data_IF_294235531909
#
_entry.id   IF_294235531909
#
_cell.length_a   1.000
_cell.length_b   1.000
_cell.length_c   1.000
_cell.angle_alpha   90.00
_cell.angle_beta   90.00
_cell.angle_gamma   90.00
#
_symmetry.space_group_name_H-M   'P 1'
#
loop_
_entity.id
_entity.type
_entity.pdbx_description
1 polymer ?
#
# COMPACT_ATOMS: atom_id res chain seq x y z
N UNK A 1 10.46 -3.47 -17.08
CA UNK A 1 11.40 -3.16 -17.36
C UNK A 1 12.50 -3.85 -18.71
N UNK A 2 12.12 -4.92 -18.28
CA UNK A 2 13.13 -6.27 -18.68
C UNK A 2 12.47 -7.72 -19.63
N UNK A 3 10.89 -7.19 -19.25
CA UNK A 3 10.02 -7.97 -20.35
C UNK A 3 9.88 -8.07 -21.94
N UNK A 4 9.71 -8.81 -23.14
CA UNK A 4 9.38 -8.55 -24.42
C UNK A 4 7.61 -8.05 -24.50
N UNK A 5 7.21 -8.80 -23.54
CA UNK A 5 5.69 -8.51 -23.15
C UNK A 5 4.93 -7.73 -21.94
N UNK A 6 4.28 -6.41 -22.22
CA UNK A 6 3.50 -6.32 -21.37
C UNK A 6 2.21 -5.78 -21.46
N UNK A 7 1.12 -6.96 -20.43
CA UNK A 7 0.01 -6.77 -20.74
C UNK A 7 -0.11 -5.96 -19.16
N UNK A 8 -1.45 -4.53 -19.71
CA UNK A 8 -1.68 -4.05 -18.95
C UNK A 8 -3.13 -4.08 -18.56
N UNK A 9 -4.17 -4.19 -17.48
CA UNK A 9 -5.47 -4.71 -17.70
C UNK A 9 -5.85 -3.47 -16.06
N UNK A 10 -6.76 -2.28 -16.77
CA UNK A 10 -7.62 -1.73 -16.10
C UNK A 10 -6.77 -1.06 -15.09
N UNK A 11 -5.19 -0.74 -15.15
CA UNK A 11 -4.41 -0.32 -14.28
C UNK A 11 -3.53 1.07 -14.38
N UNK A 12 -4.62 2.02 -15.23
CA UNK A 12 -4.24 3.21 -15.22
C UNK A 12 -3.01 3.36 -15.13
N UNK A 13 -1.63 3.25 -15.47
CA UNK A 13 -0.41 3.00 -15.65
C UNK A 13 0.25 4.52 -15.62
N UNK A 14 -0.38 4.68 -13.72
CA UNK A 14 0.30 6.02 -12.78
C UNK A 14 1.56 6.48 -12.87
N UNK A 15 1.92 7.16 -12.26
CA UNK A 15 3.35 7.84 -12.48
C UNK A 15 4.16 7.14 -11.11
N UNK A 16 2.98 6.64 -10.15
CA UNK A 16 3.30 5.72 -9.13
C UNK A 16 4.06 4.12 -10.02
N UNK A 17 4.03 3.95 -10.80
CA UNK A 17 3.77 2.39 -11.92
C UNK A 17 4.76 2.45 -12.66
N UNK A 18 5.03 3.71 -13.14
CA UNK A 18 6.11 3.77 -14.39
C UNK A 18 7.23 5.03 -14.20
N UNK A 19 6.90 5.56 -13.06
CA UNK A 19 8.16 6.57 -12.34
C UNK A 19 7.76 7.73 -13.59
N UNK A 20 8.83 8.69 -12.91
CA UNK A 20 9.02 10.25 -13.61
C UNK A 20 9.41 9.97 -15.05
N UNK A 21 10.14 9.18 -15.22
CA UNK A 21 10.87 9.00 -16.64
C UNK A 21 10.28 7.86 -17.69
N UNK A 22 9.23 8.19 -17.52
CA UNK A 22 8.24 7.28 -18.41
C UNK A 22 8.30 6.47 -19.65
N UNK A 23 8.90 7.37 -20.52
CA UNK A 23 9.51 7.33 -21.53
C UNK A 23 10.79 5.89 -21.54
N UNK A 24 11.00 5.44 -20.54
CA UNK A 24 12.31 4.13 -20.46
C UNK A 24 11.52 3.26 -19.99
N UNK A 25 9.99 3.72 -19.60
CA UNK A 25 9.07 1.95 -18.64
C UNK A 25 8.66 1.36 -20.16
N UNK A 26 9.21 0.38 -19.87
CA UNK A 26 9.05 -1.43 -20.57
C UNK A 26 9.23 -0.95 -22.03
N UNK A 27 10.58 -0.45 -22.08
CA UNK A 27 11.14 0.10 -23.51
C UNK A 27 11.73 -0.96 -24.26
N UNK A 28 11.81 -2.31 -24.14
CA UNK A 28 11.92 -3.17 -24.91
C UNK A 28 10.90 -4.08 -25.04
N UNK A 29 10.01 -3.92 -24.51
CA UNK A 29 8.16 -4.70 -24.63
C UNK A 29 7.55 -4.31 -25.73
N UNK A 30 6.54 -5.34 -26.47
CA UNK A 30 5.57 -4.69 -26.66
C UNK A 30 4.59 -4.60 -26.07
N UNK A 31 3.84 -3.50 -26.21
CA UNK A 31 2.84 -3.19 -24.46
C UNK A 31 1.20 -3.43 -25.24
N UNK A 32 0.57 -3.43 -24.47
CA UNK A 32 -0.42 -3.83 -24.39
C UNK A 32 -1.41 -3.34 -23.30
N UNK A 33 -2.21 -2.47 -23.36
CA UNK A 33 -2.95 -1.50 -22.57
C UNK A 33 -4.27 -1.81 -22.61
N UNK A 34 -5.30 -2.26 -21.81
CA UNK A 34 -7.03 -1.99 -21.83
C UNK A 34 -7.01 -1.64 -20.81
N UNK A 35 -7.77 -0.58 -20.89
CA UNK A 35 -8.90 0.74 -19.90
C UNK A 35 -9.84 0.71 -20.20
N UNK A 36 -10.94 1.37 -20.03
CA UNK A 36 -12.21 1.79 -19.75
C UNK A 36 -12.48 3.12 -20.23
N UNK A 37 -11.94 3.71 -19.79
CA UNK A 37 -11.19 5.16 -19.76
C UNK A 37 -10.39 5.49 -21.52
N UNK A 38 -11.40 5.68 -22.44
CA UNK A 38 -10.64 6.20 -23.84
C UNK A 38 -9.20 7.41 -23.71
N UNK A 39 -9.40 7.82 -22.87
CA UNK A 39 -8.33 9.31 -22.61
C UNK A 39 -7.50 8.26 -21.80
N UNK A 40 -7.45 7.54 -20.92
CA UNK A 40 -6.29 6.72 -20.91
C UNK A 40 -5.11 6.15 -21.97
N UNK A 41 -5.94 5.52 -22.86
CA UNK A 41 -5.23 4.80 -24.20
C UNK A 41 -4.40 5.83 -24.83
N UNK A 42 -5.04 7.05 -24.52
CA UNK A 42 -4.11 8.41 -25.71
C UNK A 42 -3.53 8.91 -24.82
N UNK A 43 -3.26 9.08 -23.72
CA UNK A 43 -2.00 9.15 -22.75
C UNK A 43 -0.41 9.39 -23.96
N UNK A 44 -0.18 10.72 -23.90
CA UNK A 44 1.23 10.46 -24.55
C UNK A 44 2.71 10.17 -23.90
N UNK A 45 2.47 10.15 -21.96
CA UNK A 45 4.01 9.34 -21.19
C UNK A 45 3.77 7.92 -21.20
N UNK A 46 3.13 7.42 -21.50
CA UNK A 46 3.23 5.85 -22.05
C UNK A 46 3.12 5.11 -23.34
N UNK A 47 4.18 4.87 -24.44
CA UNK A 47 4.07 4.16 -25.03
C UNK A 47 3.45 2.72 -24.65
N UNK A 48 2.50 2.41 -26.03
CA UNK A 48 1.30 1.73 -26.24
C UNK A 48 1.13 1.08 -27.92
N UNK A 49 1.65 -0.42 -27.81
CA UNK A 49 1.45 -0.87 -29.45
C UNK A 49 0.21 -1.10 -29.81
N UNK A 50 -0.53 -1.68 -28.65
CA UNK A 50 -1.75 -2.61 -28.94
C UNK A 50 -2.60 -1.63 -27.64
N UNK A 51 -4.12 -0.64 -28.16
CA UNK A 51 -4.76 -0.15 -26.85
C UNK A 51 -6.06 -1.09 -27.24
N UNK A 52 -6.75 -1.69 -26.33
CA UNK A 52 -7.65 -2.02 -26.13
C UNK A 52 -8.56 -1.14 -25.47
N UNK A 53 -9.86 -1.00 -26.03
CA UNK A 53 -11.31 -0.30 -24.74
C UNK A 53 -12.18 -0.62 -24.44
N UNK A 54 -12.40 -1.33 -23.87
CA UNK A 54 -12.93 -2.39 -23.16
C UNK A 54 -13.26 -2.34 -22.03
N UNK A 55 -14.50 -2.91 -21.39
CA UNK A 55 -14.28 -3.67 -19.89
C UNK A 55 -13.23 -4.89 -19.43
N UNK A 56 -12.38 -4.37 -18.47
CA UNK A 56 -11.39 -5.83 -17.92
C UNK A 56 -12.22 -7.21 -18.05
N UNK A 57 -13.44 -7.43 -17.61
CA UNK A 57 -14.17 -8.21 -17.25
C UNK A 57 -14.59 -9.30 -18.61
N UNK A 58 -14.85 -8.09 -19.29
CA UNK A 58 -15.09 -8.70 -20.57
C UNK A 58 -14.01 -9.33 -21.43
N UNK A 59 -13.39 -8.21 -21.59
CA UNK A 59 -12.09 -8.87 -22.17
C UNK A 59 -11.41 -9.91 -21.91
N UNK A 60 -11.35 -10.49 -20.26
CA UNK A 60 -10.52 -11.47 -19.71
C UNK A 60 -11.74 -12.93 -20.01
N UNK A 61 -12.85 -12.53 -20.10
CA UNK A 61 -14.08 -14.16 -21.08
C UNK A 61 -13.64 -13.88 -22.29
N UNK A 62 -13.13 -12.72 -23.19
CA UNK A 62 -12.77 -13.32 -24.42
C UNK A 62 -11.43 -13.81 -24.22
N UNK A 63 -10.59 -13.22 -23.76
CA UNK A 63 -9.11 -13.82 -23.57
C UNK A 63 -9.34 -15.60 -23.20
N UNK A 64 -9.74 -16.07 -22.47
CA UNK A 64 -9.69 -17.10 -21.67
C UNK A 64 -11.23 -17.80 -23.26
N UNK A 65 -11.73 -17.89 -23.83
CA UNK A 65 -12.17 -18.36 -24.94
C UNK A 65 -11.42 -18.45 -25.67
N UNK A 66 -10.76 -17.66 -26.46
CA UNK A 66 -9.45 -17.38 -27.06
C UNK A 66 -8.42 -18.36 -26.68
N UNK A 67 -7.73 -18.79 -25.63
CA UNK A 67 -7.20 -19.45 -25.24
C UNK A 67 -7.32 -20.75 -25.37
N UNK A 68 -8.78 -21.02 -24.75
CA UNK A 68 -9.46 -22.46 -24.74
C UNK A 68 -9.56 -23.10 -26.08
N UNK A 69 -9.66 -22.14 -27.36
CA UNK A 69 -9.90 -23.03 -28.72
C UNK A 69 -8.75 -22.85 -29.39
N UNK A 70 -7.34 -21.78 -28.65
CA UNK A 70 -6.45 -22.28 -29.52
C UNK A 70 -5.43 -23.71 -28.64
N UNK A 71 -5.73 -23.60 -27.41
CA UNK A 71 -4.32 -24.74 -26.61
C UNK A 71 -5.29 -25.87 -26.05
N UNK A 72 -7.08 -25.43 -25.90
CA UNK A 72 -7.63 -26.89 -25.55
C UNK A 72 -7.40 -26.75 -24.10
N UNK A 73 -7.84 -28.02 -22.95
CA UNK A 73 -7.80 -28.10 -21.66
C UNK A 73 -6.57 -28.58 -21.66
N UNK A 74 -5.54 -28.53 -21.98
CA UNK A 74 -4.17 -28.63 -21.58
C UNK A 74 -3.33 -27.31 -21.70
N UNK A 75 -2.95 -26.84 -20.77
CA UNK A 75 -2.45 -25.39 -20.40
C UNK A 75 -1.00 -25.57 -20.77
N UNK A 76 -0.76 -24.64 -21.80
CA UNK A 76 0.35 -24.24 -22.79
C UNK A 76 1.48 -24.25 -21.58
N UNK A 77 2.42 -25.14 -21.52
CA UNK A 77 4.03 -25.24 -21.16
C UNK A 77 4.84 -24.10 -21.85
N UNK A 78 4.28 -23.24 -21.06
CA UNK A 78 5.45 -21.93 -22.27
C UNK A 78 6.87 -22.08 -21.08
N UNK A 79 7.79 -22.90 -22.17
CA UNK A 79 9.01 -22.89 -22.14
C UNK A 79 9.79 -21.63 -22.61
N UNK A 80 9.03 -20.60 -22.67
CA UNK A 80 9.82 -19.20 -23.14
C UNK A 80 11.28 -18.98 -22.91
N UNK A 81 11.89 -19.22 -23.31
CA UNK A 81 13.51 -18.82 -22.90
C UNK A 81 13.62 -17.06 -22.44
N UNK A 82 13.87 -17.15 -21.99
CA UNK A 82 13.99 -14.90 -21.74
C UNK A 82 15.46 -15.45 -22.43
N UNK A 83 15.99 -13.94 -22.75
CA UNK A 83 17.36 -13.58 -23.17
C UNK A 83 18.61 -13.52 -21.71
N UNK A 84 18.16 -14.44 -20.63
CA UNK A 84 18.98 -14.69 -19.79
C UNK A 84 18.87 -16.11 -19.61
N UNK A 85 20.13 -16.51 -19.44
CA UNK A 85 20.52 -17.72 -20.42
C UNK A 85 20.29 -18.54 -19.52
N UNK A 86 19.46 -19.73 -20.36
CA UNK A 86 19.25 -20.79 -19.71
C UNK A 86 18.26 -20.56 -18.00
N UNK A 87 17.33 -19.81 -17.52
CA UNK A 87 16.25 -19.46 -17.07
C UNK A 87 14.91 -19.03 -17.43
N UNK A 88 13.63 -20.00 -17.09
CA UNK A 88 12.96 -19.30 -17.39
C UNK A 88 12.11 -17.76 -16.70
N UNK A 89 11.56 -17.35 -17.17
CA UNK A 89 10.90 -15.76 -16.90
C UNK A 89 10.39 -15.99 -15.08
N UNK A 90 10.00 -17.16 -15.01
CA UNK A 90 9.20 -17.39 -13.57
C UNK A 90 10.66 -17.58 -12.68
N UNK A 91 11.29 -18.23 -13.09
CA UNK A 91 12.86 -18.84 -11.92
C UNK A 91 13.39 -17.24 -12.05
N UNK A 92 13.96 -16.26 -13.11
CA UNK A 92 13.75 -15.17 -13.06
C UNK A 92 13.62 -14.41 -11.76
N UNK A 93 12.32 -14.38 -11.84
CA UNK A 93 11.75 -13.18 -11.22
C UNK A 93 11.13 -13.81 -9.66
N UNK A 94 11.37 -15.02 -9.40
CA UNK A 94 11.80 -15.92 -7.76
C UNK A 94 12.89 -15.48 -7.69
N UNK A 95 14.21 -15.86 -8.11
CA UNK A 95 15.55 -15.40 -7.92
C UNK A 95 15.41 -13.64 -7.69
N UNK A 96 15.05 -12.89 -8.16
CA UNK A 96 14.75 -11.30 -7.77
C UNK A 96 14.40 -11.17 -6.79
N UNK A 97 13.01 -11.73 -6.72
CA UNK A 97 13.02 -11.68 -5.35
C UNK A 97 13.27 -11.83 -3.91
N UNK A 98 13.80 -13.00 -3.90
CA UNK A 98 14.91 -13.52 -2.94
C UNK A 98 16.02 -12.97 -2.73
N UNK A 99 16.21 -12.24 -4.31
CA UNK A 99 17.92 -11.57 -3.83
C UNK A 99 17.61 -9.95 -3.50
N UNK A 100 16.13 -9.51 -3.87
CA UNK A 100 15.80 -8.20 -3.60
C UNK A 100 14.73 -7.89 -2.49
N UNK A 101 14.65 -8.25 -1.09
CA UNK A 101 13.67 -8.24 -0.66
C UNK A 101 13.43 -7.21 -0.18
N UNK A 102 12.26 -6.85 -0.61
CA UNK A 102 11.21 -5.07 0.57
C UNK A 102 11.98 -5.26 2.10
N UNK A 103 11.63 -6.35 2.97
CA UNK A 103 12.16 -6.14 4.42
C UNK A 103 13.24 -6.76 4.36
N UNK A 104 14.37 -5.56 4.88
CA UNK A 104 15.68 -6.18 5.08
C UNK A 104 15.83 -6.53 6.23
N UNK A 105 16.81 -7.13 7.05
CA UNK A 105 17.30 -7.58 8.76
C UNK A 105 17.35 -6.27 8.92
N UNK A 106 18.09 -5.34 8.61
CA UNK A 106 18.09 -4.17 9.24
C UNK A 106 17.23 -3.25 9.35
N UNK A 107 16.11 -3.38 8.94
CA UNK A 107 14.79 -2.87 9.49
C UNK A 107 14.24 -3.40 10.84
N UNK A 108 14.66 -4.52 11.42
CA UNK A 108 14.38 -5.03 13.00
C UNK A 108 15.45 -5.09 13.54
N UNK A 109 16.85 -4.33 13.34
CA UNK A 109 17.71 -4.03 14.27
C UNK A 109 17.87 -3.01 15.27
N UNK A 110 16.69 -1.58 15.10
CA UNK A 110 16.35 -0.68 15.54
C UNK A 110 16.26 -1.51 17.41
N UNK A 111 17.30 -0.33 17.92
CA UNK A 111 17.09 -1.00 19.61
C UNK A 111 16.25 -0.45 20.54
N UNK A 112 16.31 -0.68 21.69
CA UNK A 112 14.95 0.37 22.71
C UNK A 112 14.98 1.50 22.59
N UNK A 113 15.99 1.79 22.22
CA UNK A 113 16.31 3.93 22.26
C UNK A 113 15.71 4.55 21.26
N UNK A 114 15.62 3.31 20.13
CA UNK A 114 15.44 4.29 18.65
C UNK A 114 13.73 3.49 18.25
N UNK A 115 13.12 4.56 17.55
CA UNK A 115 11.86 4.24 17.70
C UNK A 115 11.37 3.40 16.50
N UNK A 116 10.50 2.90 16.13
CA UNK A 116 10.10 1.21 15.54
C UNK A 116 10.53 2.07 13.75
N UNK A 117 10.90 0.86 13.65
CA UNK A 117 11.01 0.46 12.05
C UNK A 117 9.12 0.45 11.39
N UNK A 118 9.06 1.18 10.06
CA UNK A 118 7.16 1.12 9.75
C UNK A 118 7.67 -0.13 8.71
N UNK A 119 8.67 -0.49 8.21
CA UNK A 119 8.98 -2.10 7.31
C UNK A 119 8.79 -3.04 8.54
N UNK A 120 9.49 -2.99 9.65
CA UNK A 120 9.31 -4.04 10.60
C UNK A 120 7.74 -4.35 10.75
N UNK A 121 7.03 -2.74 11.23
CA UNK A 121 5.69 -3.06 11.67
C UNK A 121 5.05 -3.71 10.64
N UNK A 122 5.13 -3.12 9.33
CA UNK A 122 4.13 -3.52 8.41
C UNK A 122 4.59 -5.34 8.02
N UNK A 123 5.02 -5.62 7.89
CA UNK A 123 5.60 -7.04 8.02
C UNK A 123 5.23 -7.83 9.23
N UNK A 124 5.32 -7.71 10.27
CA UNK A 124 5.03 -8.33 11.42
C UNK A 124 3.13 -8.02 11.63
N UNK A 125 2.96 -6.73 11.32
CA UNK A 125 1.21 -6.60 11.13
C UNK A 125 0.66 -7.41 9.94
N UNK A 126 1.21 -7.57 8.94
CA UNK A 126 0.35 -8.19 7.92
C UNK A 126 0.48 -9.64 7.86
N UNK A 127 1.74 -10.27 8.63
CA UNK A 127 2.22 -11.88 8.90
C UNK A 127 0.98 -12.05 9.73
N UNK A 128 0.34 -11.71 10.82
CA UNK A 128 -0.40 -12.19 11.57
C UNK A 128 -1.76 -11.95 11.44
N UNK A 129 -2.49 -11.25 10.07
CA UNK A 129 -3.84 -11.49 9.69
C UNK A 129 -3.87 -12.25 9.30
N UNK A 130 -5.48 -12.64 9.35
CA UNK A 130 -6.06 -13.68 8.96
C UNK A 130 -6.11 -13.53 7.08
N UNK A 131 -6.35 -15.10 6.45
CA UNK A 131 -7.05 -15.06 4.96
C UNK A 131 -7.99 -14.49 4.80
N UNK A 132 -8.59 -13.86 3.59
CA UNK A 132 -9.73 -13.19 3.73
C UNK A 132 -10.33 -11.85 4.17
N UNK A 133 -9.44 -11.63 4.95
CA UNK A 133 -9.11 -10.22 5.98
C UNK A 133 -9.18 -8.50 4.93
N UNK A 134 -10.03 -7.81 5.32
CA UNK A 134 -10.36 -6.21 4.62
C UNK A 134 -8.96 -5.61 5.54
N UNK A 135 -8.05 -4.74 4.60
CA UNK A 135 -6.85 -3.98 4.96
C UNK A 135 -7.09 -2.77 4.41
N UNK A 136 -7.42 -1.63 5.00
CA UNK A 136 -7.11 -0.12 4.27
C UNK A 136 -6.16 0.57 4.83
N UNK A 137 -5.91 1.31 4.11
CA UNK A 137 -5.03 2.11 3.80
C UNK A 137 -4.57 3.38 3.71
N UNK A 138 -4.29 4.84 4.55
CA UNK A 138 -4.61 5.67 4.06
C UNK A 138 -3.15 5.80 3.30
N UNK A 139 -2.83 7.59 3.11
CA UNK A 139 -1.70 7.96 2.23
C UNK A 139 -0.34 7.69 3.07
N UNK A 140 0.73 8.37 3.08
CA UNK A 140 1.91 8.84 3.56
C UNK A 140 2.78 7.20 3.47
N UNK A 141 3.14 7.24 4.99
CA UNK A 141 3.83 6.16 4.89
C UNK A 141 2.92 4.96 4.86
N UNK A 142 1.60 4.81 5.59
CA UNK A 142 0.49 3.65 5.37
C UNK A 142 0.49 3.25 3.91
N UNK A 143 0.26 4.34 2.90
CA UNK A 143 0.20 3.87 1.39
C UNK A 143 1.17 3.16 0.64
N UNK A 144 2.06 3.96 1.01
CA UNK A 144 3.69 3.40 0.56
C UNK A 144 4.42 2.12 0.89
N UNK A 145 4.71 2.14 2.41
CA UNK A 145 5.09 1.23 2.86
C UNK A 145 4.39 -0.05 3.09
N UNK A 146 2.60 0.16 2.94
CA UNK A 146 1.81 -0.59 2.79
C UNK A 146 1.83 -2.06 1.48
N UNK A 147 1.89 -0.88 0.39
CA UNK A 147 2.17 -1.41 -1.03
C UNK A 147 3.56 -1.96 -1.16
N UNK A 148 4.29 -1.40 -0.49
CA UNK A 148 5.95 -2.28 -0.68
C UNK A 148 5.88 -3.50 0.11
N UNK A 149 5.77 -3.67 1.58
CA UNK A 149 5.66 -4.61 2.51
C UNK A 149 4.92 -5.53 3.10
N UNK A 150 3.59 -5.15 2.65
CA UNK A 150 2.46 -6.11 3.05
C UNK A 150 2.36 -7.09 2.42
N UNK A 151 2.00 -8.45 3.40
CA UNK A 151 2.12 -9.75 3.01
C UNK A 151 0.49 -10.10 2.85
N UNK A 152 0.16 -9.89 1.96
CA UNK A 152 -1.37 -10.12 0.62
C UNK A 152 -1.29 -11.74 0.99
N UNK A 153 -2.85 -12.49 1.49
CA UNK A 153 -2.88 -13.96 1.84
C UNK A 153 -4.25 -13.86 0.68
N UNK A 154 -4.66 -15.12 0.75
CA UNK A 154 -5.94 -15.53 -0.29
C UNK A 154 -6.98 -14.61 0.21
N UNK A 155 -8.00 -14.30 -0.35
CA UNK A 155 -9.10 -13.84 -0.03
C UNK A 155 -8.86 -11.91 0.14
N UNK A 156 -7.66 -12.00 0.72
CA UNK A 156 -7.89 -10.49 1.28
C UNK A 156 -7.71 -9.53 0.28
N UNK A 157 -8.31 -8.22 0.93
CA UNK A 157 -9.09 -7.09 -0.01
C UNK A 157 -7.82 -6.27 0.46
N UNK A 158 -6.82 -5.37 -0.04
CA UNK A 158 -5.85 -4.31 -0.15
C UNK A 158 -6.51 -2.89 -0.27
N UNK A 159 -7.34 -2.05 0.12
CA UNK A 159 -7.88 -0.86 -0.18
C UNK A 159 -7.01 0.52 0.12
N UNK A 160 -6.78 1.02 -1.29
CA UNK A 160 -5.88 2.25 -1.00
C UNK A 160 -6.48 3.11 -2.28
N UNK A 161 -6.03 4.84 -2.00
CA UNK A 161 -6.29 5.33 -2.90
C UNK A 161 -5.16 5.81 -2.97
N UNK A 162 -4.15 5.10 -3.53
CA UNK A 162 -2.92 5.82 -4.38
C UNK A 162 -2.67 6.99 -5.34
N UNK A 163 -3.54 6.55 -6.32
CA UNK A 163 -3.68 7.28 -7.52
C UNK A 163 -3.74 9.06 -6.82
N UNK A 164 -4.43 9.54 -6.05
CA UNK A 164 -5.12 10.48 -5.90
C UNK A 164 -4.58 10.92 -4.00
N UNK A 165 -4.76 10.02 -3.60
CA UNK A 165 -3.63 9.86 -2.24
C UNK A 165 -4.37 10.85 -1.40
N UNK A 166 -4.98 10.94 -1.12
CA UNK A 166 -6.43 11.74 -0.21
C UNK A 166 -6.08 11.70 1.27
N UNK A 167 -5.11 12.16 1.80
CA UNK A 167 -5.38 12.06 3.22
C UNK A 167 -6.73 12.55 3.96
N UNK A 168 -6.80 11.66 4.58
CA UNK A 168 -8.28 11.52 5.79
C UNK A 168 -9.55 10.53 5.30
N UNK A 169 -8.89 10.30 3.64
CA UNK A 169 -9.84 8.95 3.40
C UNK A 169 -9.98 7.69 3.95
N UNK A 170 -8.84 7.09 4.88
CA UNK A 170 -8.80 6.11 5.44
C UNK A 170 -10.02 5.76 6.64
N UNK A 171 -10.29 6.65 7.48
CA UNK A 171 -11.35 5.90 8.46
C UNK A 171 -12.82 6.02 7.84
N UNK A 172 -12.99 7.01 6.96
CA UNK A 172 -14.28 7.02 5.84
C UNK A 172 -14.21 5.49 5.41
N UNK A 173 -12.94 5.29 4.84
CA UNK A 173 -13.03 3.71 3.92
C UNK A 173 -13.11 2.55 5.02
N UNK A 174 -12.74 2.45 5.95
CA UNK A 174 -13.04 1.62 6.87
C UNK A 174 -14.16 1.38 7.41
N UNK A 175 -14.67 2.60 7.59
CA UNK A 175 -16.33 2.43 8.09
C UNK A 175 -17.34 1.54 6.72
N UNK A 176 -16.77 2.11 5.89
CA UNK A 176 -17.42 1.62 4.38
C UNK A 176 -17.08 0.35 3.76
N UNK A 177 -15.79 -0.03 4.29
CA UNK A 177 -15.52 -1.10 3.92
C UNK A 177 -15.83 -2.16 4.90
N UNK A 178 -16.47 -2.14 6.41
CA UNK A 178 -17.26 -2.48 7.48
C UNK A 178 -18.50 -2.39 7.16
N UNK A 179 -19.45 -1.73 6.53
CA UNK A 179 -20.93 -1.58 6.24
C UNK A 179 -20.59 -2.72 4.76
N UNK A 180 -19.73 -2.60 3.97
CA UNK A 180 -20.00 -3.85 3.40
C UNK A 180 -19.97 -4.95 3.48
N UNK A 181 -18.66 -5.14 4.69
CA UNK A 181 -18.56 -6.64 5.20
C UNK A 181 -20.07 -7.19 5.73
N UNK A 182 -20.58 -6.21 6.31
CA UNK A 182 -21.72 -6.47 7.01
C UNK A 182 -22.68 -6.84 5.97
N UNK A 183 -22.71 -5.78 5.00
CA UNK A 183 -24.45 -6.47 4.37
C UNK A 183 -24.19 -7.38 3.28
N UNK A 184 -22.91 -7.97 3.09
CA UNK A 184 -22.35 -9.09 2.11
C UNK A 184 -22.46 -8.80 0.78
N UNK A 185 -22.67 -7.35 0.65
CA UNK A 185 -22.11 -6.93 -0.47
C UNK A 185 -19.80 -6.83 -0.95
N UNK A 186 -19.40 -6.93 0.02
CA UNK A 186 -18.00 -8.42 0.04
C UNK A 186 -18.31 -9.62 0.38
N UNK A 187 -18.48 -10.45 -0.95
CA UNK A 187 -18.75 -11.85 -0.77
C UNK A 187 -17.36 -12.38 0.19
N UNK A 188 -17.28 -12.44 1.28
CA UNK A 188 -16.15 -13.28 2.16
C UNK A 188 -17.07 -14.80 1.83
N UNK A 189 -15.88 -15.56 1.26
CA UNK A 189 -16.30 -16.90 1.00
C UNK A 189 -16.46 -17.41 2.69
N UNK A 190 -17.82 -18.22 2.54
CA UNK A 190 -18.45 -18.59 4.09
C UNK A 190 -17.24 -19.74 4.35
N UNK A 191 -16.40 -19.44 4.82
CA UNK A 191 -15.78 -20.42 5.71
C UNK A 191 -15.59 -20.06 7.48
N UNK A 192 -15.77 -21.32 8.16
CA UNK A 192 -16.61 -20.67 9.84
C UNK A 192 -14.87 -19.99 10.47
N UNK A 193 -14.48 -18.89 9.83
CA UNK A 193 -13.54 -18.14 10.45
C UNK A 193 -13.46 -16.73 10.77
N UNK A 194 -14.44 -16.36 11.70
CA UNK A 194 -13.90 -15.37 13.04
C UNK A 194 -13.50 -13.94 12.83
N UNK A 195 -13.21 -13.20 11.45
CA UNK A 195 -12.66 -12.08 11.69
C UNK A 195 -13.89 -11.09 10.41
N UNK A 196 -14.20 -10.51 11.06
CA UNK A 196 -15.36 -9.22 10.37
C UNK A 196 -14.32 -7.87 10.75
N UNK A 197 -13.09 -8.43 11.34
CA UNK A 197 -12.47 -7.26 11.81
C UNK A 197 -12.00 -6.53 10.54
N UNK A 198 -12.05 -5.31 10.23
CA UNK A 198 -11.07 -4.43 9.38
C UNK A 198 -9.95 -3.46 10.10
N UNK A 199 -9.19 -4.07 8.86
CA UNK A 199 -7.88 -3.54 9.69
C UNK A 199 -7.33 -2.09 8.86
N UNK A 200 -7.06 -1.08 9.41
CA UNK A 200 -6.57 0.14 8.78
C UNK A 200 -5.77 0.47 9.00
N UNK A 201 -4.70 0.92 8.69
CA UNK A 201 -3.47 1.45 8.62
C UNK A 201 -3.65 3.16 8.51
N UNK A 202 -3.53 3.91 9.31
CA UNK A 202 -3.35 5.44 8.91
C UNK A 202 -1.84 6.27 9.68
N UNK A 203 -1.83 7.64 9.13
CA UNK A 203 -0.97 8.67 10.08
C UNK A 203 -1.61 9.21 10.96
N UNK A 204 -0.60 10.01 11.95
CA UNK A 204 -0.96 10.77 12.92
C UNK A 204 -1.41 12.05 12.05
N UNK A 205 -0.93 12.08 10.74
CA UNK A 205 -1.66 13.49 9.79
C UNK A 205 -2.53 13.11 9.43
N UNK A 206 -3.08 12.46 9.10
CA UNK A 206 -3.95 11.50 7.99
C UNK A 206 -5.33 11.34 9.14
N UNK A 207 -5.45 11.25 9.96
CA UNK A 207 -6.31 10.66 10.84
C UNK A 207 -6.93 12.09 11.42
N UNK A 208 -6.85 13.42 11.33
CA UNK A 208 -6.79 14.55 11.79
C UNK A 208 -8.15 14.95 10.89
N UNK A 209 -8.02 14.62 9.84
CA UNK A 209 -9.00 15.16 8.60
C UNK A 209 -10.46 14.82 8.45
N UNK A 210 -10.10 14.11 9.15
CA UNK A 210 -11.82 12.81 9.53
C UNK A 210 -11.69 12.22 10.91
N UNK A 211 -11.44 12.99 11.80
CA UNK A 211 -11.15 12.70 13.38
C UNK A 211 -12.75 12.27 14.18
N UNK A 212 -13.84 12.76 13.58
CA UNK A 212 -15.26 12.71 14.21
C UNK A 212 -15.48 11.79 13.85
N UNK A 213 -15.08 10.52 12.65
CA UNK A 213 -15.49 9.64 12.36
C UNK A 213 -15.32 8.20 13.52
N UNK A 214 -14.27 8.86 14.52
CA UNK A 214 -13.99 7.53 15.64
C UNK A 214 -15.63 7.37 16.61
N UNK A 215 -16.09 8.56 16.50
CA UNK A 215 -17.52 8.07 17.21
C UNK A 215 -18.56 7.84 16.57
N UNK A 216 -18.39 7.90 15.34
CA UNK A 216 -19.07 6.51 14.26
C UNK A 216 -18.76 5.41 14.50
N UNK A 217 -17.26 4.80 14.28
CA UNK A 217 -17.07 3.44 14.72
C UNK A 217 -17.34 3.44 16.70
N UNK A 218 -17.33 3.87 16.89
CA UNK A 218 -17.73 3.73 18.43
C UNK A 218 -19.09 3.22 18.96
N UNK A 219 -19.96 4.69 18.37
CA UNK A 219 -21.49 4.44 18.19
C UNK A 219 -22.23 2.49 17.32
N UNK A 220 -21.68 2.57 16.43
CA UNK A 220 -21.92 1.43 16.03
C UNK A 220 -21.57 0.04 16.09
N UNK A 221 -20.03 -0.06 16.93
CA UNK A 221 -19.34 -0.89 17.34
C UNK A 221 -18.78 -1.68 16.07
N UNK A 222 -17.99 -0.99 15.32
CA UNK A 222 -17.54 -1.34 14.35
C UNK A 222 -16.40 -2.15 14.80
N UNK A 223 -15.64 -3.27 14.26
CA UNK A 223 -15.06 -4.07 14.76
C UNK A 223 -13.86 -3.41 13.55
N UNK A 224 -13.42 -2.11 13.98
CA UNK A 224 -12.10 -1.55 13.07
C UNK A 224 -10.89 -1.59 13.98
N UNK A 225 -9.76 -2.31 13.55
CA UNK A 225 -8.63 -1.86 14.17
C UNK A 225 -7.48 -1.53 13.74
N UNK A 226 -7.67 -0.12 14.43
CA UNK A 226 -7.12 0.89 13.52
C UNK A 226 -5.53 1.00 14.05
N UNK A 227 -4.32 0.87 13.14
CA UNK A 227 -3.00 0.98 14.04
C UNK A 227 -2.35 2.03 13.09
N UNK A 228 -2.00 3.12 14.18
CA UNK A 228 -1.90 4.40 13.63
C UNK A 228 0.15 4.85 13.61
N UNK A 229 -0.06 4.79 12.71
CA UNK A 229 1.77 5.34 12.23
C UNK A 229 2.31 6.84 12.98
N UNK A 230 2.47 6.99 13.83
CA UNK A 230 3.17 7.69 14.10
C UNK A 230 4.51 8.57 13.93
N UNK A 231 4.87 9.40 13.03
CA UNK A 231 6.41 9.69 12.82
C UNK A 231 6.41 11.46 13.21
N UNK A 232 5.46 11.78 14.03
CA UNK A 232 5.41 13.16 13.87
C UNK A 232 5.09 14.07 13.18
N UNK A 233 4.15 13.52 11.81
CA UNK A 233 3.61 14.51 10.89
C UNK A 233 3.83 13.88 9.74
N UNK A 234 3.61 14.82 8.78
CA UNK A 234 3.92 14.71 6.93
C UNK A 234 5.37 14.29 6.54
N UNK A 235 5.00 13.18 6.77
CA UNK A 235 6.60 12.58 6.06
C UNK A 235 7.04 12.74 4.72
N UNK A 236 6.05 12.05 3.35
CA UNK A 236 6.53 12.28 2.53
C UNK A 236 6.78 13.98 1.97
N UNK A 237 6.37 15.23 2.45
CA UNK A 237 6.07 15.96 2.36
C UNK A 237 7.62 16.80 3.02
N UNK A 238 8.18 16.27 4.11
CA UNK A 238 9.07 15.90 5.05
C UNK A 238 10.38 15.74 4.18
N UNK A 239 10.35 14.64 3.50
CA UNK A 239 11.81 14.04 2.16
C UNK A 239 11.35 14.96 1.71
N UNK A 240 10.38 15.56 0.55
CA UNK A 240 10.43 16.09 -0.34
C UNK A 240 11.69 17.46 -0.12
N UNK A 241 10.87 18.21 1.02
CA UNK A 241 11.31 19.60 1.64
C UNK A 241 13.11 19.66 2.23
N UNK A 242 13.14 18.09 2.35
CA UNK A 242 14.66 18.34 3.20
C UNK A 242 15.42 18.13 1.54
N UNK A 243 14.74 17.24 0.19
CA UNK A 243 15.43 16.76 -0.55
C UNK A 243 15.13 18.02 -2.05
N UNK A 244 14.56 18.75 -1.47
CA UNK A 244 14.39 19.58 -2.74
C UNK A 244 14.82 21.27 -2.43
N UNK A 245 14.51 21.75 -1.10
CA UNK A 245 14.39 22.93 -0.98
C UNK A 245 15.53 23.41 0.27
N UNK A 246 15.93 22.32 1.27
CA UNK A 246 16.73 22.13 2.40
C UNK A 246 15.54 22.82 3.93
N UNK A 247 16.34 23.20 4.68
CA UNK A 247 16.27 23.72 5.77
C UNK A 247 15.65 25.26 5.44
N UNK A 248 14.95 26.45 6.51
CA UNK A 248 13.92 25.64 7.45
C UNK A 248 12.82 24.74 6.72
N UNK A 249 12.11 23.82 7.28
CA UNK A 249 11.41 22.89 7.06
C UNK A 249 10.23 24.04 7.28
N UNK A 250 8.77 23.49 6.83
CA UNK A 250 7.72 24.29 7.18
C UNK A 250 6.41 23.63 7.37
N UNK A 251 5.96 23.40 7.96
CA UNK A 251 4.46 22.71 7.96
C UNK A 251 4.33 21.51 8.11
N UNK A 252 5.37 20.84 8.63
CA UNK A 252 5.14 18.98 8.30
C UNK A 252 5.31 18.75 9.56
N UNK A 253 5.27 19.43 10.40
CA UNK A 253 4.91 18.41 11.82
C UNK A 253 5.89 19.12 13.13
N UNK A 254 6.31 18.26 14.08
CA UNK A 254 7.35 18.91 15.30
C UNK A 254 8.66 19.27 15.13
N UNK A 255 8.96 19.09 13.66
CA UNK A 255 10.41 19.03 12.54
C UNK A 255 10.57 20.52 12.53
N UNK A 256 9.27 21.02 11.94
CA UNK A 256 8.99 22.59 11.26
C UNK A 256 8.77 23.90 12.87
N UNK A 257 8.64 23.38 13.75
CA UNK A 257 7.76 23.64 15.27
C UNK A 257 7.07 25.12 14.75
N UNK A 258 6.49 24.62 13.41
CA UNK A 258 5.12 25.34 13.54
C UNK A 258 3.83 24.90 13.47
N UNK A 259 3.81 22.90 13.77
CA UNK A 259 2.54 22.30 13.73
C UNK A 259 2.83 21.30 14.76
N UNK A 260 1.76 20.88 15.50
CA UNK A 260 1.55 19.69 16.87
C UNK A 260 0.50 19.24 16.53
N UNK A 261 0.59 17.80 16.80
CA UNK A 261 -0.22 16.91 16.74
C UNK A 261 -1.19 16.34 18.21
N UNK A 262 -1.90 16.18 18.64
CA UNK A 262 -2.84 15.52 19.74
C UNK A 262 -2.45 14.33 19.93
N UNK A 263 -2.14 14.33 21.46
CA UNK A 263 -1.73 12.84 22.43
C UNK A 263 -2.92 11.98 22.10
N UNK A 264 -2.25 10.92 20.96
CA UNK A 264 -3.66 9.89 20.96
C UNK A 264 -3.83 9.06 21.70
N UNK A 265 -3.55 8.82 22.77
CA UNK A 265 -3.53 8.19 24.22
C UNK A 265 -5.25 8.71 24.85
N UNK A 266 -4.77 10.35 25.10
CA UNK A 266 -6.03 11.05 25.20
C UNK A 266 -7.20 11.20 24.60
N UNK A 267 -6.70 11.45 23.41
CA UNK A 267 -7.66 11.16 22.12
C UNK A 267 -8.41 9.77 22.08
N UNK A 268 -8.07 9.37 22.19
CA UNK A 268 -8.55 7.41 22.48
C UNK A 268 -9.21 7.33 23.61
N UNK A 269 -9.40 7.90 24.50
CA UNK A 269 -9.82 7.86 25.50
C UNK A 269 -11.08 8.65 25.70
N UNK A 270 -10.81 10.24 25.50
CA UNK A 270 -11.94 10.60 25.06
C UNK A 270 -13.26 10.36 24.05
N UNK A 271 -12.58 9.42 23.28
CA UNK A 271 -13.92 8.65 22.15
C UNK A 271 -14.43 7.23 23.02
N UNK A 272 -13.58 6.69 23.96
CA UNK A 272 -13.68 5.34 24.61
C UNK A 272 -13.04 4.01 23.66
N UNK A 273 -11.89 4.78 23.06
CA UNK A 273 -11.52 3.58 22.69
C UNK A 273 -10.53 2.59 23.32
N UNK A 274 -10.38 1.44 23.41
CA UNK A 274 -9.44 0.92 24.16
C UNK A 274 -7.48 1.21 23.29
N UNK A 275 -6.81 1.12 23.99
CA UNK A 275 -5.29 1.96 23.32
C UNK A 275 -4.49 0.92 23.67
N UNK A 276 -3.55 0.80 22.82
CA UNK A 276 -2.24 0.16 22.67
C UNK A 276 -1.23 0.86 22.08
N UNK A 277 0.58 0.41 22.34
CA UNK A 277 1.06 1.15 21.51
C UNK A 277 2.65 0.66 21.52
N UNK A 278 3.10 0.80 20.74
CA UNK A 278 4.75 0.50 20.54
C UNK A 278 5.98 1.29 20.36
N UNK A 279 6.57 1.42 20.90
CA UNK A 279 7.42 2.84 20.91
C UNK A 279 8.88 2.04 19.82
N UNK A 280 8.78 0.97 20.43
CA UNK A 280 10.21 0.10 19.62
C UNK A 280 10.11 -1.17 19.23
N UNK A 281 10.80 -1.70 17.83
CA UNK A 281 11.11 -2.63 17.60
C UNK A 281 10.48 -3.92 18.26
N UNK A 282 11.04 -3.50 19.45
CA UNK A 282 10.93 -5.52 20.75
C UNK A 282 8.97 -5.02 21.47
N UNK A 283 8.44 -4.09 20.77
CA UNK A 283 6.97 -3.94 21.50
C UNK A 283 6.18 -4.41 20.22
N UNK A 284 6.80 -4.29 19.11
CA UNK A 284 5.49 -4.26 17.88
C UNK A 284 4.84 -5.40 17.51
N UNK A 285 5.26 -7.05 18.30
CA UNK A 285 5.11 -8.05 18.39
C UNK A 285 3.15 -8.07 18.53
N UNK A 286 3.64 -7.69 20.69
CA UNK A 286 2.66 -7.53 21.78
C UNK A 286 1.35 -6.46 21.58
N UNK A 287 1.96 -5.32 20.95
CA UNK A 287 1.13 -4.34 20.69
C UNK A 287 0.35 -4.85 19.61
N UNK A 288 0.79 -5.15 18.02
CA UNK A 288 0.07 -5.78 16.94
C UNK A 288 -1.30 -7.11 17.76
N UNK A 289 -0.70 -7.95 18.21
CA UNK A 289 -1.27 -8.85 18.88
C UNK A 289 -2.38 -8.42 19.95
N UNK A 290 -1.97 -7.64 20.63
CA UNK A 290 -3.22 -6.83 21.85
C UNK A 290 -4.01 -6.25 20.89
N UNK A 291 -3.93 -5.63 19.98
CA UNK A 291 -4.91 -5.06 19.01
C UNK A 291 -5.70 -5.61 18.28
N UNK A 292 -5.22 -7.03 18.12
CA UNK A 292 -5.71 -8.10 16.82
C UNK A 292 -6.92 -8.73 18.05
N UNK A 293 -6.39 -9.25 19.16
CA UNK A 293 -6.85 -9.74 19.75
C UNK A 293 -8.30 -8.92 21.00
N UNK A 294 -8.26 -7.37 21.03
CA UNK A 294 -9.38 -6.71 21.33
C UNK A 294 -10.62 -6.83 20.76
N UNK A 295 -11.66 -6.74 21.54
CA UNK A 295 -13.04 -7.48 21.14
C UNK A 295 -13.52 -5.70 20.68
N UNK A 296 -13.98 -5.52 19.47
CA UNK A 296 -14.20 -4.57 18.40
C UNK A 296 -13.11 -3.25 18.60
N UNK A 297 -13.78 -2.47 18.19
CA UNK A 297 -12.89 -1.01 17.95
C UNK A 297 -11.10 -0.84 19.29
N UNK A 298 -10.18 -0.63 18.20
CA UNK A 298 -9.10 -0.25 19.29
C UNK A 298 -8.41 0.65 18.24
N UNK A 299 -7.29 0.99 19.46
CA UNK A 299 -6.45 2.38 18.46
C UNK A 299 -4.79 1.94 19.21
N UNK A 300 -3.90 1.27 18.19
CA UNK A 300 -2.88 0.88 18.18
C UNK A 300 -1.81 2.30 17.57
N UNK A 301 -1.23 2.45 18.32
CA UNK A 301 -0.06 3.65 17.82
C UNK A 301 1.19 2.88 17.92
N UNK A 302 1.89 2.97 17.28
CA UNK A 302 3.05 2.63 16.43
C UNK A 302 3.83 4.18 16.28
N UNK A 303 4.72 4.55 17.30
CA UNK A 303 5.72 5.24 16.55
C UNK A 303 7.03 4.71 15.70
N UNK A 304 6.98 5.92 14.99
CA UNK A 304 8.50 5.09 14.21
C UNK A 304 9.28 5.98 13.38
N UNK A 305 10.29 5.87 13.29
CA UNK A 305 11.54 6.64 12.86
C UNK A 305 11.00 7.93 11.42
N UNK A 306 11.48 9.08 11.95
CA UNK A 306 10.92 9.59 11.24
C UNK A 306 12.08 9.97 9.75
N UNK A 307 12.96 9.61 10.20
CA UNK A 307 14.43 9.56 9.25
C UNK A 307 14.13 8.25 8.43
N UNK A 308 13.45 7.43 8.49
CA UNK A 308 13.27 6.19 7.70
C UNK A 308 12.72 6.27 6.37
N UNK A 309 13.74 6.27 5.36
CA UNK A 309 13.16 6.91 4.31
C UNK A 309 12.60 5.51 3.61
N UNK A 310 11.70 5.94 2.14
CA UNK A 310 10.88 4.89 1.46
C UNK A 310 12.39 4.15 0.66
N UNK A 311 11.96 2.48 0.86
CA UNK A 311 13.07 1.69 0.34
C UNK A 311 12.10 0.44 -0.34
N UNK A 312 13.03 0.01 -1.27
CA UNK A 312 13.32 0.46 -2.06
C UNK A 312 12.25 1.47 -3.30
N UNK A 313 13.46 2.70 -3.50
CA UNK A 313 12.83 3.35 -4.43
C UNK A 313 14.03 4.60 -5.37
N UNK A 314 13.17 4.23 -6.78
CA UNK A 314 14.28 4.96 -7.54
C UNK A 314 14.03 6.77 -7.26
N UNK A 315 15.34 7.31 -6.65
CA UNK A 315 15.28 8.64 -6.06
C UNK A 315 15.13 9.29 -7.61
N UNK A 316 14.06 10.43 -7.39
CA UNK A 316 13.69 11.78 -8.30
C UNK A 316 14.97 12.36 -8.33
N UNK A 317 15.43 12.93 -9.32
CA UNK A 317 16.97 13.72 -9.44
C UNK A 317 16.34 14.88 -10.62
N UNK A 318 16.27 15.90 -9.91
CA UNK A 318 16.36 17.16 -11.10
C UNK A 318 17.05 17.58 -12.10
N UNK A 319 17.29 17.85 -12.85
CA UNK A 319 17.97 18.07 -14.03
C UNK A 319 18.34 19.84 -14.14
N UNK A 320 19.75 20.10 -14.19
CA UNK A 320 19.97 21.53 -15.04
C UNK A 320 18.78 22.02 -15.14
N UNK A 321 18.23 21.85 -16.37
CA UNK A 321 16.52 22.40 -16.96
C UNK A 321 15.89 22.50 -16.57
N UNK A 322 15.33 21.95 -14.62
CA UNK A 322 14.55 22.02 -14.01
C UNK A 322 13.50 20.42 -13.98
N UNK A 323 13.83 19.51 -14.84
CA UNK A 323 13.14 18.49 -15.17
C UNK A 323 13.07 17.78 -14.58
N UNK A 324 12.51 16.27 -14.17
CA UNK A 324 12.57 15.21 -13.54
C UNK A 324 13.11 14.31 -13.83
N UNK A 325 13.82 13.26 -13.62
CA UNK A 325 14.35 12.12 -13.65
C UNK A 325 13.87 11.21 -12.75
N UNK A 326 13.89 9.44 -12.92
CA UNK A 326 14.03 8.82 -11.84
C UNK A 326 14.33 7.77 -12.39
#
# INVERSE_FOLDING_TARGET
>A
QNSDLVLSLGSRLSIRQVGYNYSTWARAAYTIVNDIDPEELKKPSVHIDMAIHADVKDLLEQLELVLDEEYGAEQPVFTGGTGLKDRTWTETCRMWKEKYPVVLPKHFEHGEDEDANVYAFMKEMSSRLNEEQVIVVGNGSACVVGGHACIIKKGQRFISNSAIASMGYDLPAAIGACMAVQEGHMQQPVSQLTSSDIILVTGDGSIQMNLQELQTIIHHRMPIKIFLINNGGYHSIRQTQKNFFGEPLVGIGVDSHDLSFPDMEKLAGAYGYPYCRACHNGELVSAIETALRTDGPVLCEIFVSRDQNFEPKSAAKRLPDGSMVS
#
